data_IF_918840426693
#
_entry.id   IF_918840426693
#
_cell.length_a   1.000
_cell.length_b   1.000
_cell.length_c   1.000
_cell.angle_alpha   90.00
_cell.angle_beta   90.00
_cell.angle_gamma   90.00
#
_symmetry.space_group_name_H-M   'P 1'
#
loop_
_entity.id
_entity.type
_entity.pdbx_description
1 polymer ?
#
# COMPACT_ATOMS: atom_id res chain seq x y z
N UNK A 1 1.97 -14.15 6.65
CA UNK A 1 3.20 -13.92 7.60
C UNK A 1 3.06 -14.40 9.24
N UNK A 2 1.83 -14.45 10.02
CA UNK A 2 1.35 -15.13 11.40
C UNK A 2 1.25 -16.23 11.13
N UNK A 3 0.37 -16.89 9.91
CA UNK A 3 0.41 -18.29 9.87
C UNK A 3 1.67 -18.55 9.30
N UNK A 4 2.64 -18.25 8.86
CA UNK A 4 3.84 -18.89 8.93
C UNK A 4 4.98 -18.88 9.85
N UNK A 5 5.06 -17.48 10.65
CA UNK A 5 6.08 -17.42 12.17
C UNK A 5 5.39 -17.64 13.08
N UNK A 6 4.05 -17.29 13.24
CA UNK A 6 3.69 -17.05 14.83
C UNK A 6 3.99 -15.75 15.02
N UNK A 7 2.62 -15.32 15.92
CA UNK A 7 3.26 -14.12 16.41
C UNK A 7 4.02 -13.29 17.06
N UNK A 8 5.16 -14.12 18.47
CA UNK A 8 6.28 -13.49 19.04
C UNK A 8 6.76 -13.57 18.37
N UNK A 9 7.37 -14.51 16.95
CA UNK A 9 8.80 -14.13 16.34
C UNK A 9 8.42 -12.95 15.16
N UNK A 10 6.85 -12.91 14.88
CA UNK A 10 7.02 -11.69 14.41
C UNK A 10 6.85 -10.41 15.02
N UNK A 11 6.57 -10.27 16.05
CA UNK A 11 6.76 -9.20 16.95
C UNK A 11 8.14 -8.58 16.79
N UNK A 12 8.99 -9.72 17.25
CA UNK A 12 10.48 -9.74 17.34
C UNK A 12 10.90 -8.72 16.10
N UNK A 13 10.49 -9.73 14.73
CA UNK A 13 11.00 -9.30 13.38
C UNK A 13 10.46 -7.63 13.03
N UNK A 14 9.02 -7.22 13.41
CA UNK A 14 8.51 -5.76 13.33
C UNK A 14 9.54 -4.97 14.46
N UNK A 15 9.54 -5.16 15.50
CA UNK A 15 10.03 -4.50 16.30
C UNK A 15 11.45 -3.83 16.21
N UNK A 16 12.46 -4.39 15.00
CA UNK A 16 13.64 -4.17 14.63
C UNK A 16 13.36 -3.03 13.27
N UNK A 17 12.08 -2.66 13.04
CA UNK A 17 11.79 -2.24 11.87
C UNK A 17 11.88 -0.70 11.80
N UNK A 18 12.90 0.31 11.14
CA UNK A 18 13.16 1.35 11.05
C UNK A 18 12.56 2.40 10.04
N UNK A 19 12.32 3.46 10.16
CA UNK A 19 11.66 4.28 9.08
C UNK A 19 11.64 6.14 9.60
N UNK A 20 12.72 6.41 9.77
CA UNK A 20 13.23 7.51 10.14
C UNK A 20 12.00 9.05 9.20
N UNK A 21 12.08 8.30 8.16
CA UNK A 21 10.97 9.32 7.33
C UNK A 21 9.72 9.66 7.35
N UNK A 22 9.00 8.35 7.82
CA UNK A 22 7.76 8.20 8.17
C UNK A 22 7.32 7.51 9.03
N UNK A 23 7.32 8.56 10.05
CA UNK A 23 7.01 7.72 11.44
C UNK A 23 5.49 7.36 12.17
N UNK A 24 4.81 7.67 11.51
CA UNK A 24 3.23 6.72 11.60
C UNK A 24 3.25 5.26 10.48
N UNK A 25 4.07 5.39 9.86
CA UNK A 25 4.22 3.87 8.85
C UNK A 25 5.43 3.00 9.79
N UNK A 26 6.35 3.58 10.41
CA UNK A 26 7.08 2.94 11.70
C UNK A 26 5.89 2.56 12.74
N UNK A 27 4.99 3.08 13.22
CA UNK A 27 4.61 3.08 14.73
C UNK A 27 3.33 1.95 13.63
N UNK A 28 2.62 2.02 12.65
CA UNK A 28 1.62 0.80 11.99
C UNK A 28 2.58 0.04 12.25
N UNK A 29 3.66 -0.56 11.56
CA UNK A 29 3.79 -2.26 11.72
C UNK A 29 4.44 -2.23 12.65
N UNK A 30 4.77 -1.61 13.61
CA UNK A 30 5.26 -2.21 14.90
C UNK A 30 4.06 -2.89 15.76
N UNK A 31 3.10 -1.73 16.01
CA UNK A 31 1.57 -1.66 16.62
C UNK A 31 0.55 -2.34 16.25
N UNK A 32 -0.07 -1.77 15.17
CA UNK A 32 -1.24 -1.80 14.32
C UNK A 32 -0.93 -3.05 13.11
N UNK A 33 -0.25 -3.76 12.65
CA UNK A 33 0.04 -4.61 11.80
C UNK A 33 -0.17 -6.17 11.91
N UNK A 34 0.17 -6.44 13.06
CA UNK A 34 -0.59 -8.07 13.76
C UNK A 34 -2.11 -7.62 14.23
N UNK A 35 -2.47 -7.00 14.92
CA UNK A 35 -3.73 -6.73 14.97
C UNK A 35 -4.55 -6.89 14.03
N UNK A 36 -4.14 -5.94 12.99
CA UNK A 36 -5.18 -5.54 11.58
C UNK A 36 -5.26 -7.04 10.77
N UNK A 37 -3.83 -7.49 11.05
CA UNK A 37 -4.09 -9.15 10.46
C UNK A 37 -4.81 -10.22 10.60
N UNK A 38 -4.65 -9.87 12.29
CA UNK A 38 -5.85 -11.15 12.88
C UNK A 38 -6.88 -10.86 12.53
N UNK A 39 -7.88 -9.70 12.74
CA UNK A 39 -9.18 -8.77 12.54
C UNK A 39 -9.32 -8.96 11.11
N UNK A 40 -8.16 -9.30 10.14
CA UNK A 40 -8.84 -9.64 8.58
C UNK A 40 -9.34 -8.11 8.19
N UNK A 41 -8.83 -6.94 9.09
CA UNK A 41 -8.52 -5.68 8.70
C UNK A 41 -7.84 -5.48 6.97
N UNK A 42 -6.65 -6.00 7.03
CA UNK A 42 -5.60 -6.13 5.83
C UNK A 42 -4.65 -7.27 6.11
N UNK A 43 -4.02 -7.10 5.30
CA UNK A 43 -2.83 -8.24 5.20
C UNK A 43 -1.67 -7.50 4.87
N UNK A 44 -0.72 -7.61 5.58
CA UNK A 44 0.85 -7.07 6.14
C UNK A 44 2.07 -7.69 5.00
N UNK A 45 2.71 -7.96 3.92
CA UNK A 45 3.65 -8.58 3.90
C UNK A 45 4.91 -7.78 3.67
N UNK A 46 5.76 -8.93 4.63
CA UNK A 46 7.33 -8.85 4.81
C UNK A 46 8.28 -9.06 3.64
N UNK A 47 8.97 -8.02 2.71
CA UNK A 47 9.95 -8.53 1.53
C UNK A 47 11.41 -8.35 2.54
N UNK A 48 12.14 -9.80 1.98
CA UNK A 48 13.24 -9.69 2.52
C UNK A 48 14.28 -9.89 1.33
N UNK A 49 15.54 -9.67 1.50
CA UNK A 49 16.68 -9.51 0.88
C UNK A 49 17.37 -10.81 1.28
N UNK A 50 17.78 -11.11 0.44
CA UNK A 50 18.47 -12.54 0.68
C UNK A 50 20.16 -12.62 -0.61
N UNK A 51 21.00 -13.00 0.51
CA UNK A 51 21.91 -13.46 0.15
C UNK A 51 22.27 -15.04 0.02
N UNK A 52 22.77 -15.58 -1.27
CA UNK A 52 22.84 -17.19 -1.17
C UNK A 52 24.18 -17.05 -2.09
N UNK A 53 25.18 -16.07 -2.04
CA UNK A 53 26.86 -16.21 -2.00
C UNK A 53 27.31 -17.77 -1.52
N UNK A 54 28.42 -18.24 -1.93
CA UNK A 54 29.37 -18.85 -1.37
C UNK A 54 30.19 -18.54 -0.89
N UNK A 55 30.64 -17.64 -1.47
CA UNK A 55 31.63 -16.21 -0.80
C UNK A 55 31.63 -15.69 0.68
N UNK A 56 30.17 -15.51 1.16
CA UNK A 56 30.08 -14.53 2.01
C UNK A 56 28.47 -15.49 2.65
N UNK A 57 28.47 -14.86 4.09
CA UNK A 57 27.90 -15.47 4.95
C UNK A 57 26.24 -15.52 4.63
N UNK A 58 25.34 -16.55 4.41
CA UNK A 58 23.64 -16.36 4.23
C UNK A 58 23.24 -15.10 5.11
N UNK A 59 22.70 -14.41 4.51
CA UNK A 59 22.46 -13.08 5.07
C UNK A 59 20.76 -12.98 4.26
N UNK A 60 19.98 -12.68 5.61
CA UNK A 60 18.39 -12.60 5.53
C UNK A 60 17.83 -11.24 6.07
N UNK A 61 17.74 -10.38 5.46
CA UNK A 61 17.77 -9.18 5.87
C UNK A 61 16.24 -8.66 5.58
N UNK A 62 15.35 -7.68 6.12
CA UNK A 62 14.35 -7.27 5.81
C UNK A 62 14.16 -5.99 5.63
N UNK A 63 13.85 -6.08 4.10
CA UNK A 63 14.30 -4.55 3.86
C UNK A 63 12.83 -3.73 3.02
N UNK A 64 12.15 -4.30 3.97
CA UNK A 64 10.48 -3.45 3.23
C UNK A 64 9.47 -4.65 3.58
N UNK A 65 8.30 -3.19 3.79
CA UNK A 65 7.07 -3.94 3.85
C UNK A 65 5.66 -3.43 2.78
N UNK A 66 4.61 -4.08 2.86
CA UNK A 66 3.40 -3.38 2.20
C UNK A 66 2.16 -4.15 2.87
N UNK A 67 0.92 -2.88 2.70
CA UNK A 67 0.35 -3.87 3.15
C UNK A 67 -1.04 -3.53 2.30
N UNK A 68 -1.63 -4.63 2.20
CA UNK A 68 -3.11 -4.27 1.14
C UNK A 68 -4.48 -4.47 2.30
N UNK A 69 -5.20 -3.80 1.83
CA UNK A 69 -6.68 -4.16 2.25
C UNK A 69 -7.64 -4.25 0.59
N UNK A 70 -8.70 -4.76 1.59
CA UNK A 70 -9.92 -4.78 0.45
C UNK A 70 -11.03 -3.26 0.93
N UNK A 71 -11.01 -2.03 0.52
CA UNK A 71 -12.01 -1.09 0.25
C UNK A 71 -12.31 -0.51 -0.67
N UNK A 72 -13.57 0.36 -0.21
CA UNK A 72 -14.40 0.57 -1.27
C UNK A 72 -13.54 2.22 -1.68
N UNK A 73 -13.43 1.49 -2.78
CA UNK A 73 -13.31 3.05 -3.52
C UNK A 73 -14.13 4.13 -4.56
N UNK A 74 -14.21 5.14 -4.21
CA UNK A 74 -15.44 6.24 -4.49
C UNK A 74 -14.74 7.36 -5.63
N UNK A 75 -15.46 7.36 -6.82
CA UNK A 75 -14.68 8.07 -7.77
C UNK A 75 -16.40 8.98 -8.20
N UNK A 76 -16.15 10.27 -7.93
CA UNK A 76 -17.00 11.44 -8.57
C UNK A 76 -16.70 11.71 -10.16
N UNK A 77 -17.91 12.11 -10.87
CA UNK A 77 -17.24 12.15 -12.06
C UNK A 77 -16.44 13.70 -12.39
N UNK A 78 -16.89 14.50 -11.58
CA UNK A 78 -15.52 15.38 -11.78
C UNK A 78 -14.08 15.10 -11.45
N UNK A 79 -13.99 14.23 -10.66
CA UNK A 79 -12.89 13.25 -10.43
C UNK A 79 -12.03 13.11 -10.93
N UNK A 80 -12.35 12.45 -12.23
CA UNK A 80 -11.96 11.31 -13.06
C UNK A 80 -12.01 11.97 -14.42
N UNK A 81 -11.25 11.75 -15.20
CA UNK A 81 -11.86 11.89 -17.16
C UNK A 81 -13.14 11.13 -17.32
N UNK A 82 -13.91 11.28 -18.41
CA UNK A 82 -14.49 10.91 -18.81
C UNK A 82 -14.22 9.25 -19.85
N UNK A 83 -13.11 9.64 -19.79
CA UNK A 83 -12.73 7.98 -20.30
C UNK A 83 -12.54 6.85 -19.16
N UNK A 84 -11.80 7.56 -18.29
CA UNK A 84 -12.06 6.70 -16.80
C UNK A 84 -13.21 6.52 -15.62
N UNK A 85 -14.28 7.40 -16.31
CA UNK A 85 -15.41 7.81 -15.74
C UNK A 85 -16.30 5.81 -16.37
N UNK A 86 -15.84 6.16 -17.31
CA UNK A 86 -16.93 5.01 -18.32
C UNK A 86 -16.46 3.92 -17.98
N UNK A 87 -15.29 3.38 -17.47
CA UNK A 87 -14.71 2.01 -17.44
C UNK A 87 -14.96 1.72 -16.01
N UNK A 88 -14.54 2.79 -14.93
CA UNK A 88 -15.11 2.35 -13.61
C UNK A 88 -16.82 2.27 -13.86
N UNK A 89 -17.79 2.86 -14.54
CA UNK A 89 -19.05 2.53 -14.71
C UNK A 89 -19.80 1.16 -14.32
N UNK A 90 -19.22 0.50 -15.66
CA UNK A 90 -19.09 -1.10 -15.53
C UNK A 90 -18.73 -1.88 -14.15
N UNK A 91 -18.17 -1.47 -13.52
CA UNK A 91 -17.94 -1.78 -12.07
C UNK A 91 -18.48 -1.39 -11.04
N UNK A 92 -19.15 -0.41 -10.72
CA UNK A 92 -20.02 -0.02 -9.86
C UNK A 92 -20.96 -1.07 -9.66
N UNK A 93 -21.03 -0.82 -8.45
CA UNK A 93 -22.37 -2.00 -6.93
C UNK A 93 -24.11 -1.11 -7.74
N UNK A 94 -24.01 -0.10 -8.63
CA UNK A 94 -25.47 0.23 -8.39
C UNK A 94 -25.31 1.14 -9.78
N UNK A 95 -26.34 1.70 -10.31
CA UNK A 95 -26.33 2.81 -10.93
C UNK A 95 -25.75 3.93 -10.81
N UNK A 96 -24.62 4.83 -11.00
CA UNK A 96 -24.07 6.00 -10.51
C UNK A 96 -25.29 6.97 -10.25
N UNK A 97 -25.78 6.74 -9.54
CA UNK A 97 -26.89 7.94 -8.61
C UNK A 97 -25.86 9.37 -8.48
N UNK A 98 -26.05 10.34 -8.38
CA UNK A 98 -25.32 11.26 -8.12
C UNK A 98 -24.07 11.77 -8.45
N UNK A 99 -23.71 10.78 -9.93
CA UNK A 99 -22.60 11.23 -10.28
C UNK A 99 -21.37 10.66 -9.51
N UNK A 100 -22.00 9.90 -8.61
CA UNK A 100 -21.13 8.98 -7.74
C UNK A 100 -20.75 7.18 -8.29
N UNK A 101 -19.53 6.79 -8.54
CA UNK A 101 -19.40 5.31 -8.23
C UNK A 101 -18.78 5.00 -7.49
N UNK A 102 -19.27 3.75 -7.00
CA UNK A 102 -18.46 3.09 -5.91
C UNK A 102 -18.07 1.97 -6.22
N UNK A 103 -17.23 1.46 -5.97
CA UNK A 103 -16.66 -0.05 -5.95
C UNK A 103 -15.39 -0.49 -4.82
N UNK A 104 -15.21 -2.13 -5.16
CA UNK A 104 -14.05 -2.68 -3.71
C UNK A 104 -13.48 -2.66 -4.59
N UNK A 105 -12.20 -1.49 -4.11
CA UNK A 105 -10.68 -2.14 -4.77
C UNK A 105 -9.57 -2.81 -3.86
N UNK A 106 -8.68 -3.50 -4.13
CA UNK A 106 -7.61 -3.33 -3.38
C UNK A 106 -6.98 -2.09 -2.85
N UNK A 107 -6.21 -1.58 -1.54
CA UNK A 107 -5.87 -0.34 -0.91
C UNK A 107 -4.17 -0.96 -0.72
N UNK A 108 -3.34 -0.36 -1.83
CA UNK A 108 -1.98 -0.14 -0.81
C UNK A 108 -2.12 0.91 0.18
N UNK A 109 -2.54 -0.03 1.58
CA UNK A 109 -2.32 1.28 3.08
C UNK A 109 -1.03 1.33 3.09
N UNK A 110 -0.30 0.93 3.06
CA UNK A 110 1.36 1.03 3.94
C UNK A 110 2.08 0.92 2.85
N UNK A 111 3.27 1.36 2.48
CA UNK A 111 4.41 1.09 1.48
C UNK A 111 5.75 1.61 2.23
N UNK A 112 6.70 1.07 2.55
CA UNK A 112 7.67 1.38 3.25
C UNK A 112 9.09 0.38 3.00
N UNK A 113 10.47 0.87 2.99
CA UNK A 113 11.73 0.43 2.99
C UNK A 113 11.98 0.30 4.46
N UNK A 114 12.78 -0.73 4.90
CA UNK A 114 13.13 -0.72 6.20
C UNK A 114 14.56 0.06 6.31
N UNK A 115 15.22 0.87 7.11
CA UNK A 115 16.19 1.66 7.10
C UNK A 115 17.26 0.68 8.26
N UNK A 116 16.36 -0.09 8.68
CA UNK A 116 17.37 -0.33 10.03
C UNK A 116 18.68 -1.08 8.97
N UNK A 117 19.88 -0.96 9.44
CA UNK A 117 21.47 -0.97 9.14
C UNK A 117 21.66 -1.31 7.50
N UNK A 118 20.80 0.07 7.25
CA UNK A 118 21.18 0.54 5.85
C UNK A 118 20.42 -0.94 4.95
N UNK A 119 19.37 -1.64 5.28
CA UNK A 119 18.59 -2.37 4.44
C UNK A 119 18.08 -1.58 3.74
N UNK A 120 17.40 -0.45 3.44
CA UNK A 120 16.77 0.31 2.08
C UNK A 120 17.32 0.58 1.38
N UNK A 121 19.13 0.23 0.90
CA UNK A 121 19.55 0.13 -0.24
C UNK A 121 19.96 -1.39 -0.82
N UNK A 122 19.16 -2.35 -0.08
CA UNK A 122 18.87 -3.58 -0.39
C UNK A 122 17.62 -3.46 -1.78
N UNK A 123 16.79 -2.92 -1.68
CA UNK A 123 15.69 -2.65 -2.51
C UNK A 123 15.00 -1.03 -2.76
N UNK A 124 14.85 -1.25 -3.83
CA UNK A 124 14.21 0.30 -4.39
C UNK A 124 12.95 0.22 -4.04
N UNK A 125 12.36 1.38 -4.36
CA UNK A 125 11.13 1.87 -3.58
C UNK A 125 10.10 1.26 -4.93
N UNK A 126 10.54 0.91 -6.04
CA UNK A 126 10.42 0.89 -7.70
C UNK A 126 9.83 -0.66 -7.26
N UNK A 127 10.93 -1.71 -6.91
CA UNK A 127 11.08 -2.82 -6.96
C UNK A 127 9.90 -3.47 -5.61
N UNK A 128 9.60 -2.58 -4.57
CA UNK A 128 8.96 -2.75 -3.53
C UNK A 128 7.14 -2.84 -3.89
N UNK A 129 6.88 -1.55 -4.59
CA UNK A 129 5.54 -1.14 -5.22
C UNK A 129 5.57 -2.64 -6.24
N UNK A 130 6.18 -2.85 -6.94
CA UNK A 130 6.00 -3.75 -8.03
C UNK A 130 5.48 -5.21 -7.56
N UNK A 131 6.13 -5.82 -6.14
CA UNK A 131 5.95 -6.72 -5.31
C UNK A 131 4.50 -6.64 -5.26
N UNK A 132 4.14 -5.25 -4.29
CA UNK A 132 2.78 -5.09 -4.13
C UNK A 132 1.30 -4.95 -5.18
N UNK A 133 1.93 -4.79 -6.24
CA UNK A 133 1.31 -4.27 -7.69
C UNK A 133 1.01 -5.69 -7.98
N UNK A 134 1.91 -6.72 -8.04
CA UNK A 134 1.86 -8.52 -8.18
C UNK A 134 1.49 -8.67 -7.19
N UNK A 135 1.45 -8.33 -6.30
CA UNK A 135 0.29 -9.25 -5.45
C UNK A 135 -1.35 -9.03 -5.84
N UNK A 136 -1.45 -7.86 -5.80
CA UNK A 136 -2.61 -6.86 -6.35
C UNK A 136 -3.31 -7.61 -7.73
N UNK A 137 -2.53 -7.89 -8.29
CA UNK A 137 -3.11 -8.57 -9.80
C UNK A 137 -3.16 -9.95 -9.31
N UNK A 138 -2.51 -11.01 -8.76
CA UNK A 138 -3.26 -12.34 -8.57
C UNK A 138 -4.11 -12.00 -7.52
N UNK A 139 -4.66 -11.44 -6.87
CA UNK A 139 -5.89 -11.08 -6.01
C UNK A 139 -7.08 -11.25 -7.20
N UNK A 140 -7.03 -9.47 -8.21
CA UNK A 140 -7.64 -9.69 -8.91
C UNK A 140 -7.79 -10.54 -10.30
N UNK A 141 -7.08 -11.45 -10.35
CA UNK A 141 -7.31 -12.94 -10.94
C UNK A 141 -8.30 -13.65 -10.33
N UNK A 142 -8.28 -13.82 -9.03
CA UNK A 142 -9.09 -14.69 -8.43
C UNK A 142 -10.06 -14.32 -8.16
N UNK A 143 -11.23 -12.89 -7.41
CA UNK A 143 -11.72 -12.32 -7.49
C UNK A 143 -12.40 -11.12 -8.15
N UNK A 144 -11.84 -11.06 -9.22
CA UNK A 144 -11.69 -10.02 -10.26
C UNK A 144 -12.09 -8.53 -10.06
N UNK A 145 -12.27 -7.49 -10.42
CA UNK A 145 -11.66 -6.07 -10.60
C UNK A 145 -10.34 -5.44 -11.43
N UNK A 146 -10.53 -4.38 -11.63
CA UNK A 146 -9.23 -3.11 -12.44
C UNK A 146 -8.44 -2.45 -11.90
N UNK A 147 -9.31 -1.86 -10.83
CA UNK A 147 -8.79 -0.67 -10.01
C UNK A 147 -8.04 -1.09 -8.80
N UNK A 148 -6.70 -0.29 -8.28
CA UNK A 148 -5.92 -0.32 -7.04
C UNK A 148 -5.93 0.72 -6.74
N UNK A 149 -5.96 1.78 -5.78
CA UNK A 149 -5.56 2.86 -5.18
C UNK A 149 -4.90 2.63 -3.76
N UNK A 150 -4.19 3.91 -3.51
CA UNK A 150 -3.39 4.46 -2.17
C UNK A 150 -3.40 5.67 -2.04
N UNK A 151 -3.57 6.17 -0.88
CA UNK A 151 -3.24 7.39 -0.32
C UNK A 151 -1.64 7.87 0.26
N UNK A 152 -1.52 8.94 -0.23
CA UNK A 152 0.15 9.77 0.38
C UNK A 152 -0.29 10.91 0.91
N UNK A 153 1.00 11.57 1.32
CA UNK A 153 1.16 12.73 2.02
C UNK A 153 1.30 13.52 0.40
N UNK A 154 0.95 14.93 0.46
CA UNK A 154 1.12 15.97 -0.20
C UNK A 154 2.25 16.60 -0.41
N UNK A 155 3.43 15.52 -1.13
CA UNK A 155 4.81 15.70 -0.70
C UNK A 155 5.19 15.55 -2.33
N UNK A 156 5.84 16.34 -3.30
CA UNK A 156 5.74 16.43 -4.54
C UNK A 156 6.80 15.04 -4.95
N UNK A 157 7.80 14.53 -4.04
CA UNK A 157 8.50 13.31 -4.22
C UNK A 157 7.77 12.18 -4.37
N UNK A 158 6.60 11.89 -3.54
CA UNK A 158 5.79 10.86 -3.08
C UNK A 158 4.74 10.65 -4.66
N UNK A 159 4.37 12.03 -4.69
CA UNK A 159 3.40 12.41 -6.00
C UNK A 159 4.03 11.22 -7.10
N UNK A 160 4.79 12.35 -7.92
CA UNK A 160 6.10 11.85 -8.71
C UNK A 160 6.53 10.57 -8.75
N UNK A 161 6.85 10.18 -7.84
CA UNK A 161 7.16 8.62 -7.55
C UNK A 161 6.11 7.72 -8.22
N UNK A 162 4.20 7.85 -7.54
CA UNK A 162 3.24 6.97 -7.85
C UNK A 162 2.85 7.47 -9.33
N UNK A 163 3.03 8.78 -9.89
CA UNK A 163 2.63 9.06 -11.54
C UNK A 163 3.33 8.57 -12.35
N UNK A 164 5.04 8.16 -11.91
CA UNK A 164 5.91 7.64 -13.01
C UNK A 164 5.42 6.01 -12.42
N UNK A 165 5.04 6.14 -11.71
CA UNK A 165 4.16 4.13 -11.68
C UNK A 165 2.92 3.94 -12.35
N UNK A 166 2.74 5.03 -13.18
CA UNK A 166 0.81 4.69 -13.60
C UNK A 166 0.01 4.79 -12.98
N UNK A 167 0.06 5.80 -11.74
CA UNK A 167 -0.97 6.11 -11.10
C UNK A 167 -1.81 7.13 -11.19
N UNK A 168 -2.81 7.51 -10.81
CA UNK A 168 -3.33 9.30 -11.28
C UNK A 168 -4.15 9.67 -10.23
N UNK A 169 -3.97 10.77 -9.90
CA UNK A 169 -4.21 11.73 -8.56
C UNK A 169 -6.20 11.54 -9.20
N UNK A 170 -6.95 11.46 -8.30
CA UNK A 170 -8.51 11.52 -8.41
C UNK A 170 -9.16 12.12 -7.34
N UNK A 171 -8.23 12.65 -6.02
CA UNK A 171 -9.05 13.43 -5.07
C UNK A 171 -7.93 13.32 -3.47
N UNK A 172 -8.50 13.95 -2.41
CA UNK A 172 -8.22 14.34 -1.62
C UNK A 172 -9.16 13.93 -0.26
N UNK A 173 -8.66 13.14 0.80
CA UNK A 173 -9.26 12.49 1.79
C UNK A 173 -8.71 13.58 3.47
N UNK A 174 -9.57 13.93 3.75
CA UNK A 174 -8.86 14.54 5.42
C UNK A 174 -8.68 13.37 6.18
N UNK A 175 -7.53 14.05 7.05
CA UNK A 175 -6.90 12.88 8.15
C UNK A 175 -8.19 12.17 9.06
N UNK A 176 -8.10 11.05 9.28
CA UNK A 176 -8.52 10.54 10.79
C UNK A 176 -8.20 10.92 11.76
N UNK A 177 -8.47 10.98 13.04
CA UNK A 177 -7.96 11.69 14.47
C UNK A 177 -7.13 10.60 15.10
N UNK A 178 -6.86 9.43 14.54
CA UNK A 178 -5.40 9.00 14.64
C UNK A 178 -4.06 8.94 13.97
N UNK A 179 -4.04 9.57 12.38
CA UNK A 179 -3.38 9.66 11.83
C UNK A 179 -2.39 11.43 11.82
N UNK A 180 -1.70 10.97 13.19
CA UNK A 180 -1.49 12.31 13.93
C UNK A 180 0.25 13.00 13.65
N UNK A 181 0.81 11.91 12.71
CA UNK A 181 2.66 11.64 12.32
C UNK A 181 2.48 12.13 11.08
N UNK A 182 1.52 12.85 10.71
CA UNK A 182 0.97 13.17 8.87
C UNK A 182 1.26 14.57 8.59
N UNK A 183 1.98 15.15 7.66
CA UNK A 183 1.83 16.55 7.25
C UNK A 183 1.21 16.97 6.53
N UNK A 184 0.08 17.72 7.43
CA UNK A 184 -1.20 18.56 6.68
C UNK A 184 -2.47 18.17 7.41
N UNK A 185 -3.71 18.14 6.45
CA UNK A 185 -5.11 17.84 6.69
C UNK A 185 -5.59 16.77 6.11
N UNK A 186 -4.84 16.29 5.15
CA UNK A 186 -5.62 15.21 4.14
C UNK A 186 -4.28 14.51 3.81
N UNK A 187 -4.73 13.63 2.76
CA UNK A 187 -3.53 12.58 1.68
C UNK A 187 -4.72 12.82 0.53
N UNK A 188 -3.36 12.76 -0.73
CA UNK A 188 -3.25 12.50 -1.59
C UNK A 188 -4.10 11.62 -2.33
N UNK A 189 -5.14 11.06 -2.84
CA UNK A 189 -5.78 9.67 -3.72
C UNK A 189 -5.49 9.64 -4.83
N UNK A 190 -4.47 8.33 -4.96
CA UNK A 190 -4.20 8.01 -6.60
C UNK A 190 -4.82 6.45 -6.90
N UNK A 191 -5.01 6.38 -7.95
CA UNK A 191 -5.61 5.17 -8.53
C UNK A 191 -4.83 4.88 -9.55
N UNK A 192 -4.57 3.33 -9.83
CA UNK A 192 -4.15 2.80 -10.92
C UNK A 192 -5.04 1.78 -11.37
N UNK A 193 -5.44 1.35 -13.03
CA UNK A 193 -6.19 1.15 -13.64
C UNK A 193 -5.10 -0.16 -13.81
N UNK A 194 -5.13 -1.45 -13.39
CA UNK A 194 -4.47 -2.68 -13.46
C UNK A 194 -5.65 -3.13 -15.11
N UNK A 195 -4.76 -3.62 -16.25
CA UNK A 195 -5.08 -3.86 -17.56
C UNK A 195 -4.82 -5.82 -17.27
#
# INVERSE_FOLDING_TARGET
>A
MLEYLGEERTKQILSSFECPQNKDVEKFIKDKAIIFSKQGISRTHLVYWYSDSEQWEKSKELVGYYTIASKSLVFHKKSVSNTIWKKAVKYCDKKPEDKKCVFSAPLIGQLSKNFAGGNDSLITGQELLTLALNKIKSVQNEIGGKFTYLECEDKPKLIDFYERNGFTIFGKRTLERDETDINGEYLIQLFKYIK
#
